data_IF_082421535648
#
_entry.id   IF_082421535648
#
_cell.length_a   1.000
_cell.length_b   1.000
_cell.length_c   1.000
_cell.angle_alpha   90.00
_cell.angle_beta   90.00
_cell.angle_gamma   90.00
#
_symmetry.space_group_name_H-M   'P 1'
#
loop_
_entity.id
_entity.type
_entity.pdbx_description
1 polymer ?
#
# COMPACT_ATOMS: atom_id res chain seq x y z
N UNK A 1 -0.29 2.06 -9.14
CA UNK A 1 -1.12 2.11 -9.86
C UNK A 1 -1.24 0.70 -11.04
N UNK A 2 -0.66 0.58 -12.02
CA UNK A 2 -0.56 -0.91 -13.03
C UNK A 2 -0.60 -2.18 -11.61
N UNK A 3 0.42 -2.27 -11.57
CA UNK A 3 0.95 -3.83 -9.74
C UNK A 3 -0.64 -3.66 -9.39
N UNK A 4 -1.06 -2.75 -8.59
CA UNK A 4 -2.17 -2.94 -7.93
C UNK A 4 -3.46 -2.98 -8.46
N UNK A 5 -3.67 -2.35 -10.18
CA UNK A 5 -5.11 -2.84 -10.58
C UNK A 5 -4.87 -3.92 -11.21
N UNK A 6 -3.52 -4.85 -11.30
CA UNK A 6 -3.57 -6.47 -11.86
C UNK A 6 -3.56 -7.27 -10.82
N UNK A 7 -3.44 -6.95 -9.63
CA UNK A 7 -3.62 -7.54 -8.18
C UNK A 7 -4.85 -7.58 -7.66
N UNK A 8 -6.00 -6.44 -7.91
CA UNK A 8 -7.15 -6.05 -7.45
C UNK A 8 -8.18 -6.94 -8.74
N UNK A 9 -7.66 -7.27 -9.56
CA UNK A 9 -8.23 -8.35 -10.93
C UNK A 9 -7.79 -9.81 -10.30
N UNK A 10 -6.60 -9.90 -10.17
CA UNK A 10 -6.49 -11.43 -9.47
C UNK A 10 -7.39 -11.98 -8.15
N UNK A 11 -7.35 -10.96 -7.53
CA UNK A 11 -7.92 -10.65 -6.31
C UNK A 11 -9.68 -11.08 -6.56
N UNK A 12 -9.94 -10.00 -7.17
CA UNK A 12 -11.76 -10.49 -7.64
C UNK A 12 -11.96 -11.69 -8.69
N UNK A 13 -11.07 -12.36 -9.52
CA UNK A 13 -11.39 -12.97 -10.14
C UNK A 13 -11.16 -14.62 -9.68
N UNK A 14 -9.97 -14.50 -8.50
CA UNK A 14 -9.79 -16.12 -7.39
C UNK A 14 -10.37 -15.97 -6.52
N UNK A 15 -11.13 -14.90 -5.31
CA UNK A 15 -11.41 -14.63 -4.21
C UNK A 15 -10.51 -14.69 -3.74
N UNK A 16 -9.45 -13.78 -3.45
CA UNK A 16 -7.91 -14.33 -2.55
C UNK A 16 -8.18 -13.31 -1.30
N UNK A 17 -7.44 -13.99 -0.37
CA UNK A 17 -6.96 -13.07 0.94
C UNK A 17 -5.55 -12.69 0.46
N UNK A 18 -5.52 -11.45 -0.19
CA UNK A 18 -4.48 -11.04 -0.01
C UNK A 18 -4.51 -9.13 -0.07
N UNK A 19 -3.01 -8.47 0.58
CA UNK A 19 -2.81 -7.18 0.96
C UNK A 19 -1.59 -6.98 0.28
N UNK A 20 -1.41 -5.70 0.29
CA UNK A 20 -0.37 -4.89 -0.50
C UNK A 20 0.62 -4.03 0.22
N UNK A 21 1.87 -4.32 -0.31
CA UNK A 21 2.85 -3.48 0.95
C UNK A 21 3.62 -2.34 -0.66
N UNK A 22 3.61 -1.34 0.44
CA UNK A 22 4.29 -0.70 -0.69
C UNK A 22 5.33 0.06 -0.49
N UNK A 23 6.68 -0.78 -0.42
CA UNK A 23 7.95 -0.48 -0.77
C UNK A 23 8.33 1.01 -0.82
N UNK A 24 8.18 1.79 -1.97
CA UNK A 24 8.33 3.01 -2.24
C UNK A 24 7.57 3.48 -2.08
N UNK A 25 7.23 3.77 -1.04
CA UNK A 25 6.03 4.43 0.34
C UNK A 25 5.85 6.01 -0.16
N UNK A 26 6.93 6.42 -0.58
CA UNK A 26 6.51 7.93 -1.39
C UNK A 26 5.89 7.53 -2.76
N UNK A 27 5.47 6.87 -3.44
CA UNK A 27 4.27 6.27 -4.21
C UNK A 27 2.62 6.85 -3.59
N UNK A 28 2.56 7.34 -2.53
CA UNK A 28 1.39 7.68 -1.59
C UNK A 28 -0.04 8.17 -2.61
N UNK A 29 0.63 8.64 -3.49
CA UNK A 29 -0.89 9.06 -4.86
C UNK A 29 -1.56 8.09 -5.27
N UNK A 30 -0.76 6.65 -5.42
CA UNK A 30 -1.43 5.41 -6.03
C UNK A 30 -2.12 5.08 -4.81
N UNK A 31 -1.03 4.76 -3.53
CA UNK A 31 -2.53 4.50 -2.75
C UNK A 31 -3.42 5.14 -2.78
N UNK A 32 -3.77 5.98 -2.63
CA UNK A 32 -5.08 7.03 -2.45
C UNK A 32 -6.00 7.32 -3.87
N UNK A 33 -5.51 7.03 -5.04
CA UNK A 33 -6.26 6.55 -5.68
C UNK A 33 -6.76 5.55 -6.15
N UNK A 34 -5.86 4.72 -5.42
CA UNK A 34 -6.39 2.86 -5.37
C UNK A 34 -7.81 2.94 -4.39
N UNK A 35 -7.38 3.44 -3.64
CA UNK A 35 -8.56 3.05 -2.00
C UNK A 35 -9.71 4.26 -2.63
N UNK A 36 -9.68 5.15 -3.02
CA UNK A 36 -10.29 6.09 -3.41
C UNK A 36 -11.79 5.32 -4.66
N UNK A 37 -10.87 4.53 -5.43
CA UNK A 37 -11.97 4.06 -6.39
C UNK A 37 -12.35 2.96 -5.97
N UNK A 38 -11.88 2.04 -5.58
CA UNK A 38 -12.22 0.85 -4.36
C UNK A 38 -13.54 1.48 -4.10
N UNK A 39 -13.46 2.32 -3.23
CA UNK A 39 -14.48 3.01 -2.36
C UNK A 39 -13.82 2.97 -0.76
N UNK A 40 -12.95 2.23 -0.16
CA UNK A 40 -12.36 2.55 1.02
C UNK A 40 -12.30 3.82 1.67
N UNK A 41 -11.25 4.56 0.42
CA UNK A 41 -11.30 5.74 0.86
C UNK A 41 -12.79 6.64 1.54
N UNK A 42 -13.17 6.99 0.73
CA UNK A 42 -14.15 7.00 0.80
C UNK A 42 -15.27 6.61 2.34
N UNK A 43 -15.35 5.37 2.22
CA UNK A 43 -16.20 4.49 3.56
C UNK A 43 -15.14 5.36 4.70
N UNK A 44 -13.58 5.84 4.70
CA UNK A 44 -13.09 5.88 6.15
C UNK A 44 -12.94 7.72 6.02
N UNK A 45 -13.68 8.47 4.79
CA UNK A 45 -13.28 9.86 4.47
C UNK A 45 -14.65 10.33 4.24
N UNK A 46 -15.91 10.29 4.59
CA UNK A 46 -17.55 10.34 4.30
C UNK A 46 -17.08 11.17 3.39
N UNK A 47 -16.50 12.93 3.51
CA UNK A 47 -16.19 13.67 3.30
C UNK A 47 -15.66 13.91 1.74
N UNK A 48 -14.71 13.28 1.44
CA UNK A 48 -13.83 12.43 -0.01
C UNK A 48 -15.06 11.81 -0.75
N UNK A 49 -16.13 12.47 -1.29
CA UNK A 49 -17.14 11.51 -1.94
C UNK A 49 -16.81 10.87 -3.38
N UNK A 50 -17.62 10.03 -3.70
CA UNK A 50 -17.49 9.51 -5.18
C UNK A 50 -17.87 10.83 -6.46
N UNK A 51 -17.63 11.92 -6.07
CA UNK A 51 -18.33 12.54 -7.28
C UNK A 51 -16.82 14.28 -7.75
N UNK A 52 -17.61 14.81 -8.38
CA UNK A 52 -16.47 15.66 -8.84
C UNK A 52 -16.02 16.90 -7.94
N UNK A 53 -16.85 16.85 -6.07
CA UNK A 53 -16.80 17.43 -5.64
C UNK A 53 -15.88 17.12 -4.11
N UNK A 54 -15.83 15.52 -4.31
CA UNK A 54 -14.75 14.64 -3.24
C UNK A 54 -13.72 14.60 -4.09
N UNK A 55 -13.73 13.80 -4.74
CA UNK A 55 -12.39 14.03 -6.00
C UNK A 55 -11.61 15.49 -5.78
N UNK A 56 -12.19 16.62 -5.80
CA UNK A 56 -11.64 17.93 -6.14
C UNK A 56 -11.17 17.99 -4.53
N UNK A 57 -12.13 17.37 -3.34
CA UNK A 57 -11.12 17.81 -2.00
C UNK A 57 -9.90 16.83 -1.59
N UNK A 58 -9.94 15.60 -2.78
CA UNK A 58 -8.82 14.83 -2.37
C UNK A 58 -7.68 15.59 -2.94
N UNK A 59 -7.44 16.06 -4.58
CA UNK A 59 -6.37 16.81 -4.96
C UNK A 59 -5.92 17.57 -4.15
N UNK A 60 -6.84 18.66 -3.52
CA UNK A 60 -6.37 19.87 -2.69
C UNK A 60 -5.88 19.13 -1.28
N UNK A 61 -6.07 18.13 -0.95
CA UNK A 61 -5.69 17.74 0.51
C UNK A 61 -4.30 17.04 0.32
N UNK A 62 -3.89 16.34 -0.94
CA UNK A 62 -2.51 15.67 -0.69
C UNK A 62 -1.34 16.45 -0.77
N UNK A 63 -0.80 16.15 0.19
CA UNK A 63 0.62 16.93 0.59
C UNK A 63 0.15 18.84 0.71
N UNK A 64 -0.49 19.01 1.19
CA UNK A 64 -1.26 20.18 1.84
C UNK A 64 -1.22 20.18 3.23
N UNK A 65 -1.28 21.76 3.64
CA UNK A 65 -1.36 22.46 5.33
C UNK A 65 -2.58 21.49 5.37
N UNK A 66 -2.34 20.53 6.69
CA UNK A 66 -4.22 20.29 6.98
C UNK A 66 -4.25 19.08 6.29
N UNK A 67 -3.65 18.76 5.43
CA UNK A 67 -4.64 17.40 4.44
C UNK A 67 -3.62 16.15 4.78
N UNK A 68 -3.54 15.46 3.43
CA UNK A 68 -2.88 13.84 3.46
C UNK A 68 -2.02 13.69 3.55
N UNK A 69 -0.89 13.00 4.12
CA UNK A 69 0.47 12.79 3.77
C UNK A 69 0.70 12.38 2.62
N UNK A 70 2.53 12.51 1.92
CA UNK A 70 2.83 12.30 0.82
C UNK A 70 2.98 10.83 0.37
N UNK A 71 3.03 9.93 1.53
CA UNK A 71 3.80 8.70 1.64
C UNK A 71 2.23 7.78 1.62
N UNK A 72 2.45 6.48 1.68
CA UNK A 72 1.34 5.42 1.95
C UNK A 72 1.17 5.66 3.48
N UNK A 73 0.98 6.58 4.19
CA UNK A 73 0.74 6.66 5.92
C UNK A 73 -0.34 6.08 6.48
N UNK A 74 0.09 5.59 7.90
CA UNK A 74 -1.21 4.91 8.67
C UNK A 74 -2.76 5.78 8.16
N UNK A 75 -2.83 6.35 8.10
CA UNK A 75 -4.40 7.48 7.34
C UNK A 75 -5.22 6.57 6.16
N UNK A 76 -3.97 6.21 5.45
CA UNK A 76 -3.82 5.75 3.64
C UNK A 76 -4.68 4.02 4.35
N UNK A 77 -6.56 3.40 3.76
CA UNK A 77 -6.83 2.13 4.35
C UNK A 77 -6.04 1.08 3.57
N UNK A 78 -5.89 0.20 4.33
CA UNK A 78 -5.04 -0.80 3.86
C UNK A 78 -3.68 -0.75 4.08
N UNK A 79 -2.97 0.52 4.22
CA UNK A 79 -0.97 0.84 4.64
C UNK A 79 -1.19 0.01 6.12
N UNK A 80 -0.34 -0.92 6.12
CA UNK A 80 0.72 -1.65 7.30
C UNK A 80 1.90 -1.21 7.06
N UNK A 81 2.80 -0.54 5.92
CA UNK A 81 3.91 -0.41 5.80
C UNK A 81 3.74 0.90 4.93
N UNK A 82 4.70 2.28 5.82
CA UNK A 82 4.47 3.89 4.84
C UNK A 82 5.71 3.84 3.46
N UNK A 83 6.83 2.76 4.19
CA UNK A 83 7.75 3.10 2.82
C UNK A 83 8.40 4.39 2.83
N UNK A 84 8.59 5.16 4.12
CA UNK A 84 9.10 6.45 3.73
C UNK A 84 10.62 6.28 4.18
N UNK A 85 10.91 5.51 5.19
CA UNK A 85 12.53 4.61 5.79
C UNK A 85 12.37 4.11 4.98
N UNK A 86 13.12 3.41 3.77
CA UNK A 86 13.61 2.04 2.84
C UNK A 86 13.87 1.00 3.89
N UNK A 87 13.53 -0.37 3.18
CA UNK A 87 14.27 -1.25 3.61
C UNK A 87 13.36 -2.40 4.64
N UNK A 88 12.54 -2.10 4.68
CA UNK A 88 11.45 -3.15 5.73
C UNK A 88 10.36 -3.67 4.65
N UNK A 89 10.04 -3.49 3.60
CA UNK A 89 8.91 -3.72 2.84
C UNK A 89 8.59 -5.34 3.11
N UNK A 90 10.04 -6.10 2.84
CA UNK A 90 10.00 -7.44 3.06
C UNK A 90 10.05 -7.95 3.97
N UNK A 91 10.73 -7.23 5.45
CA UNK A 91 10.43 -8.02 6.40
C UNK A 91 9.01 -7.94 6.98
N UNK A 92 8.23 -6.67 6.63
CA UNK A 92 6.71 -6.66 7.30
C UNK A 92 5.69 -7.62 6.30
N UNK A 93 6.48 -7.87 5.38
CA UNK A 93 5.69 -8.64 4.20
C UNK A 93 5.68 -9.99 4.64
N UNK A 94 7.19 -10.63 5.16
CA UNK A 94 7.23 -12.45 5.51
C UNK A 94 6.48 -12.19 7.18
N UNK A 95 6.61 -11.26 7.74
CA UNK A 95 6.12 -11.05 9.46
C UNK A 95 4.53 -11.51 9.30
N UNK A 96 3.84 -10.60 8.24
CA UNK A 96 2.31 -10.27 8.17
C UNK A 96 1.79 -11.67 8.07
N UNK A 97 2.38 -13.00 6.70
CA UNK A 97 2.26 -13.86 6.48
C UNK A 97 2.50 -15.10 8.13
N UNK A 98 3.22 -14.85 8.87
CA UNK A 98 3.10 -15.81 9.78
C UNK A 98 1.65 -16.48 10.52
N UNK A 99 2.04 -17.80 10.75
CA UNK A 99 0.43 -18.37 10.85
C UNK A 99 -0.61 -17.88 10.24
N UNK A 100 -0.71 -17.39 9.00
CA UNK A 100 -1.87 -17.09 8.05
C UNK A 100 -1.71 -17.79 6.90
N UNK A 101 -1.64 -19.19 6.09
CA UNK A 101 -1.12 -19.79 5.30
C UNK A 101 -1.95 -19.14 3.93
N UNK A 102 -3.20 -18.66 4.26
CA UNK A 102 -4.49 -18.52 3.29
C UNK A 102 -3.65 -16.92 2.86
N UNK A 103 -2.98 -16.29 3.65
CA UNK A 103 -2.56 -15.31 3.38
C UNK A 103 -1.66 -14.50 2.52
N UNK A 104 -2.25 -13.85 1.53
CA UNK A 104 -1.08 -13.24 0.29
C UNK A 104 -0.55 -12.07 0.69
N UNK A 105 0.71 -11.49 0.91
CA UNK A 105 1.43 -10.42 0.68
C UNK A 105 2.06 -10.22 -0.69
N UNK A 106 1.54 -8.88 -1.50
CA UNK A 106 2.02 -8.65 -2.59
C UNK A 106 2.91 -7.29 -2.03
N UNK A 107 4.40 -7.92 -1.65
CA UNK A 107 5.38 -6.56 -1.88
C UNK A 107 6.01 -6.50 -2.91
N UNK A 108 5.68 -4.86 -2.82
CA UNK A 108 6.24 -3.91 -4.19
C UNK A 108 7.36 -3.62 -3.87
N UNK A 109 8.93 -4.13 -4.00
CA UNK A 109 10.10 -3.66 -3.46
C UNK A 109 10.83 -2.41 -4.63
N UNK A 110 10.87 -1.31 -3.88
CA UNK A 110 11.78 -0.66 -4.73
C UNK A 110 13.28 -1.19 -5.28
N UNK A 111 13.75 -0.55 -6.37
CA UNK A 111 15.16 -1.37 -6.64
C UNK A 111 16.08 -0.52 -6.42
N UNK A 112 15.65 0.97 -5.51
CA UNK A 112 16.65 1.41 -5.16
C UNK A 112 16.77 1.39 -3.40
N UNK A 113 15.48 0.90 -2.86
CA UNK A 113 14.94 0.17 -1.55
C UNK A 113 16.15 -0.69 -1.51
N UNK A 114 16.04 -1.66 -2.58
CA UNK A 114 16.83 -3.01 -2.56
C UNK A 114 18.50 -3.03 -2.20
N UNK A 115 19.06 -1.72 -2.34
CA UNK A 115 20.36 -1.71 -2.23
C UNK A 115 20.86 -1.31 -0.48
N UNK A 116 19.20 -1.10 0.25
CA UNK A 116 19.52 -1.31 1.71
C UNK A 116 19.70 -2.30 2.48
N UNK A 117 20.70 -2.83 3.54
CA UNK A 117 21.00 -3.44 4.54
C UNK A 117 19.97 -4.55 4.68
N UNK A 118 19.05 -3.76 5.47
CA UNK A 118 17.85 -4.31 5.40
C UNK A 118 17.25 -5.38 4.61
N UNK A 119 17.02 -4.63 3.40
CA UNK A 119 15.97 -5.17 2.71
C UNK A 119 17.20 -6.59 1.81
N UNK A 120 18.20 -5.76 1.68
CA UNK A 120 19.36 -6.87 1.16
C UNK A 120 19.06 -8.33 2.08
N UNK A 121 19.16 -8.41 3.18
CA UNK A 121 19.07 -9.60 3.77
C UNK A 121 17.57 -10.00 4.24
N UNK A 122 16.33 -9.44 3.84
CA UNK A 122 15.29 -10.15 4.01
C UNK A 122 14.93 -10.71 2.93
N UNK A 123 15.15 -10.90 2.38
CA UNK A 123 15.01 -11.50 0.88
C UNK A 123 15.67 -13.15 1.06
N UNK A 124 15.95 -13.74 2.26
CA UNK A 124 16.42 -14.64 3.18
C UNK A 124 15.25 -15.34 4.30
N UNK A 125 14.30 -14.37 4.52
CA UNK A 125 13.15 -14.81 4.83
C UNK A 125 12.71 -15.70 4.94
N UNK A 126 12.06 -16.35 3.27
CA UNK A 126 11.48 -17.59 2.76
C UNK A 126 12.26 -19.10 3.26
N UNK A 127 13.50 -18.35 4.10
CA UNK A 127 13.71 -20.06 5.10
C UNK A 127 13.40 -20.09 6.26
N UNK A 128 13.03 -19.44 6.73
CA UNK A 128 12.11 -19.22 8.38
C UNK A 128 10.64 -18.91 7.90
N UNK A 129 9.88 -19.47 6.74
CA UNK A 129 8.28 -19.68 6.97
C UNK A 129 8.26 -20.90 5.78
#
# INVERSE_FOLDING_TARGET
NFIYVHLNRIICERKLSMFYVCGPGHGGPAMFAQTYLEGSFTERYPDISKDEEGIGKLFKQFSFPGGFPSHAAPETPGSIHEGGELGYSLSHAFGAVFDKPDLIVACVVGDGEAETGPLATSWHSNKFL
#
